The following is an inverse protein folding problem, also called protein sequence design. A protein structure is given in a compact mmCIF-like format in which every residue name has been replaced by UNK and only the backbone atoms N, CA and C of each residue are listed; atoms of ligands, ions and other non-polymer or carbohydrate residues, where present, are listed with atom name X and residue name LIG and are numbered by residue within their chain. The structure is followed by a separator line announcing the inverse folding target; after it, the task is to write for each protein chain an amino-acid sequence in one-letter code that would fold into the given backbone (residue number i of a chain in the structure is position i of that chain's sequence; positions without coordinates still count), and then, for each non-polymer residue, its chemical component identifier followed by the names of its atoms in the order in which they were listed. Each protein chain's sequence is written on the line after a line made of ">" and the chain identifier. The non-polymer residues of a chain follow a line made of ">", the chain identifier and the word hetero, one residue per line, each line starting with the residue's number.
data_IF_914118050129
#
_entry.id   IF_914118050129
#
_cell.length_a   1.000
_cell.length_b   1.000
_cell.length_c   1.000
_cell.angle_alpha   90.00
_cell.angle_beta   90.00
_cell.angle_gamma   90.00
#
_symmetry.space_group_name_H-M   'P 1'
#
loop_
_entity.id
_entity.type
_entity.pdbx_description
1 polymer ?
#
# COMPACT_ATOMS: atom_id res chain seq x y z
N UNK A 1 21.17 24.89 20.04
CA UNK A 1 20.29 25.03 18.83
C UNK A 1 18.93 24.25 18.84
N UNK A 2 17.62 25.35 19.23
CA UNK A 2 16.63 24.24 19.81
C UNK A 2 16.19 23.66 17.93
N UNK A 3 16.32 22.00 18.33
CA UNK A 3 15.73 21.85 17.25
C UNK A 3 13.98 21.26 17.71
N UNK A 4 13.27 21.60 17.13
CA UNK A 4 11.58 21.50 17.60
C UNK A 4 11.41 20.27 16.92
N UNK A 5 11.19 19.37 18.32
CA UNK A 5 10.92 18.32 18.20
C UNK A 5 8.95 17.94 17.88
N UNK A 6 8.90 18.84 16.90
CA UNK A 6 6.99 18.95 15.86
C UNK A 6 7.19 16.98 15.24
N UNK A 7 6.45 16.46 16.01
CA UNK A 7 6.01 15.24 15.47
C UNK A 7 5.30 15.07 14.21
N UNK A 8 4.85 15.93 13.80
CA UNK A 8 4.19 16.19 12.36
C UNK A 8 5.01 17.15 11.90
N UNK A 9 5.93 17.25 11.48
CA UNK A 9 7.16 17.87 11.01
C UNK A 9 7.93 16.15 10.74
N UNK A 10 8.21 15.78 11.55
CA UNK A 10 8.94 14.24 11.64
C UNK A 10 8.08 13.73 10.52
N UNK A 11 6.72 13.31 10.81
CA UNK A 11 5.82 12.62 9.88
C UNK A 11 5.67 12.71 8.59
N UNK A 12 5.72 14.02 8.13
CA UNK A 12 5.33 14.52 6.94
C UNK A 12 6.76 14.09 6.10
N UNK A 13 8.06 14.58 6.56
CA UNK A 13 9.26 14.10 6.28
C UNK A 13 9.48 12.69 6.23
N UNK A 14 8.87 11.71 6.95
CA UNK A 14 9.21 10.65 6.65
C UNK A 14 7.93 10.07 5.74
N UNK A 15 7.33 10.28 5.40
CA UNK A 15 5.98 10.02 4.50
C UNK A 15 6.50 10.15 3.09
N UNK A 16 7.28 11.53 3.15
CA UNK A 16 8.10 11.59 1.98
C UNK A 16 9.03 10.98 1.20
N UNK A 17 9.86 10.49 1.91
CA UNK A 17 11.34 9.89 2.18
C UNK A 17 10.68 8.22 1.82
N UNK A 18 9.40 7.89 2.38
CA UNK A 18 8.86 6.92 2.08
C UNK A 18 8.03 6.42 0.63
N UNK A 19 7.73 7.90 0.04
CA UNK A 19 7.33 8.06 -1.53
C UNK A 19 8.24 7.58 -1.99
N UNK A 20 9.96 7.98 -1.84
CA UNK A 20 10.55 8.21 -3.18
C UNK A 20 11.23 6.47 -2.98
N UNK A 21 11.23 5.61 -1.76
CA UNK A 21 11.42 4.35 -2.02
C UNK A 21 10.18 3.75 -2.44
N UNK A 22 9.14 4.28 -2.42
CA UNK A 22 7.64 3.16 -3.19
C UNK A 22 7.93 3.46 -4.51
N UNK A 23 8.99 3.90 -5.53
CA UNK A 23 8.83 3.56 -7.00
C UNK A 23 9.94 2.59 -7.15
N UNK A 24 10.11 1.60 -6.27
CA UNK A 24 10.65 0.44 -6.77
C UNK A 24 11.69 -0.31 -6.34
N UNK A 25 12.49 -1.10 -6.03
CA UNK A 25 13.65 -1.83 -5.41
C UNK A 25 15.19 -1.28 -6.46
N UNK A 26 14.62 -0.92 -8.05
CA UNK A 26 15.71 -0.52 -8.37
C UNK A 26 16.40 1.26 -7.98
N UNK A 27 15.11 1.33 -7.63
CA UNK A 27 15.05 3.31 -7.07
C UNK A 27 15.59 3.20 -5.54
N UNK A 28 15.58 2.72 -4.90
CA UNK A 28 15.92 2.67 -3.76
C UNK A 28 17.41 1.94 -3.65
N UNK A 29 17.89 3.56 -4.14
CA UNK A 29 19.65 4.12 -4.02
C UNK A 29 19.92 4.14 -2.29
N UNK A 30 21.21 3.58 -1.84
CA UNK A 30 21.59 4.27 -0.69
C UNK A 30 21.35 5.99 -0.26
N UNK A 31 21.23 6.70 -0.72
CA UNK A 31 21.05 7.85 -0.61
C UNK A 31 19.06 7.88 0.05
N UNK A 32 18.25 7.20 -0.56
CA UNK A 32 17.13 7.58 0.11
C UNK A 32 16.80 6.68 1.70
N UNK A 33 17.68 5.42 1.47
CA UNK A 33 17.58 4.87 2.90
C UNK A 33 18.67 5.50 4.06
N UNK A 34 19.79 6.19 3.58
CA UNK A 34 20.39 7.17 4.34
C UNK A 34 19.45 8.70 4.77
N UNK A 35 18.16 9.06 3.83
CA UNK A 35 17.62 10.04 4.60
C UNK A 35 16.82 9.69 5.42
N UNK A 36 16.40 8.73 5.00
CA UNK A 36 15.03 7.96 6.59
C UNK A 36 16.40 7.84 7.94
N UNK A 37 17.45 7.16 7.48
CA UNK A 37 18.28 6.94 8.62
C UNK A 37 18.49 8.65 9.77
N UNK A 38 19.51 9.42 8.83
CA UNK A 38 19.44 10.69 9.23
C UNK A 38 17.89 11.31 9.81
N UNK A 39 16.85 11.29 9.54
CA UNK A 39 15.64 11.16 10.04
C UNK A 39 15.39 10.72 11.31
N UNK A 40 15.50 9.69 11.42
CA UNK A 40 15.12 9.22 12.66
C UNK A 40 16.70 8.90 13.78
N UNK A 41 17.52 9.95 13.81
CA UNK A 41 18.73 10.19 14.35
C UNK A 41 18.46 11.47 14.61
N UNK A 42 17.84 12.54 13.72
CA UNK A 42 17.06 13.88 14.04
C UNK A 42 16.04 14.09 14.90
N UNK A 43 15.59 13.06 15.00
CA UNK A 43 14.26 12.72 16.11
C UNK A 43 13.75 11.25 16.81
N UNK A 44 14.99 11.15 17.80
CA UNK A 44 14.84 9.67 18.26
C UNK A 44 13.87 9.26 19.20
N UNK A 45 12.95 10.07 19.78
CA UNK A 45 11.68 10.03 19.80
C UNK A 45 10.31 9.56 19.58
N UNK A 46 10.90 9.49 18.01
CA UNK A 46 10.22 9.16 17.05
C UNK A 46 9.78 7.87 16.18
N UNK A 47 10.50 6.91 17.38
CA UNK A 47 10.30 5.70 16.82
C UNK A 47 9.39 4.87 16.50
N UNK A 48 8.01 5.07 17.68
CA UNK A 48 6.81 4.41 17.24
C UNK A 48 6.49 5.02 16.19
N UNK A 49 6.19 5.83 15.50
CA UNK A 49 5.83 6.49 14.49
C UNK A 49 6.52 6.29 12.96
N UNK A 50 7.91 5.90 12.92
CA UNK A 50 8.61 5.00 12.12
C UNK A 50 8.47 3.77 12.17
N UNK A 51 7.85 3.12 12.66
CA UNK A 51 7.75 1.76 12.88
C UNK A 51 5.60 1.58 11.93
N UNK A 52 5.45 2.82 12.68
CA UNK A 52 4.32 2.19 12.25
C UNK A 52 3.82 3.09 10.66
N UNK A 53 4.40 3.84 10.17
CA UNK A 53 4.39 4.38 8.83
C UNK A 53 5.11 3.26 8.02
N UNK A 54 6.47 2.68 8.23
CA UNK A 54 7.03 1.49 7.92
C UNK A 54 6.09 0.39 8.09
N UNK A 55 5.25 0.12 8.59
CA UNK A 55 4.19 -1.06 8.46
C UNK A 55 2.99 -0.41 7.60
N UNK A 56 2.88 0.38 7.50
CA UNK A 56 1.81 0.94 6.46
C UNK A 56 2.51 0.84 5.13
N UNK A 57 3.42 1.37 4.54
CA UNK A 57 4.17 0.88 3.49
C UNK A 57 3.95 -0.17 3.14
N UNK A 58 4.49 -1.21 4.21
CA UNK A 58 4.02 -2.39 3.77
C UNK A 58 2.83 -3.06 3.35
N UNK A 59 2.28 -3.00 3.96
CA UNK A 59 1.27 -3.45 4.29
C UNK A 59 0.12 -3.20 2.51
N UNK A 60 0.40 -2.06 2.46
CA UNK A 60 -0.24 -1.77 1.43
C UNK A 60 0.57 -1.52 0.07
N UNK A 61 2.02 -1.72 -0.34
CA UNK A 61 2.68 -2.04 -1.19
C UNK A 61 3.11 -3.05 -1.75
N UNK A 62 2.85 -2.75 -3.25
CA UNK A 62 2.89 -3.96 -4.67
C UNK A 62 3.41 -4.66 -4.35
N UNK A 63 3.55 -6.07 -5.08
CA UNK A 63 4.48 -7.51 -4.54
C UNK A 63 5.96 -6.91 -5.02
N UNK A 64 6.13 -5.94 -5.67
CA UNK A 64 7.13 -5.26 -7.15
C UNK A 64 7.82 -4.67 -5.92
N UNK A 65 7.30 -4.18 -5.15
CA UNK A 65 7.95 -2.81 -4.11
C UNK A 65 8.18 -3.44 -2.67
N UNK A 66 7.82 -4.93 -2.21
CA UNK A 66 8.25 -5.80 -1.26
C UNK A 66 9.63 -5.66 -0.77
N UNK A 67 10.04 -5.98 -1.77
CA UNK A 67 11.98 -6.08 -1.78
C UNK A 67 12.64 -4.57 -1.61
N UNK A 68 11.74 -3.71 -1.64
CA UNK A 68 12.31 -2.34 -1.10
C UNK A 68 11.92 -2.33 0.38
N UNK A 69 11.02 -2.14 0.92
CA UNK A 69 10.41 -2.56 2.10
C UNK A 69 11.52 -3.94 3.16
N UNK A 70 11.99 -4.63 2.67
CA UNK A 70 12.39 -5.36 3.05
C UNK A 70 13.89 -5.21 3.87
N UNK A 71 14.63 -4.19 1.98
CA UNK A 71 15.99 -3.26 2.32
C UNK A 71 15.75 -2.38 3.40
N UNK A 72 14.54 -1.87 3.81
CA UNK A 72 14.45 -0.52 4.33
C UNK A 72 14.39 -1.26 5.98
N UNK A 73 13.97 -2.02 6.45
CA UNK A 73 14.02 -3.15 7.64
C UNK A 73 15.27 -3.31 7.92
N UNK A 74 15.67 -3.92 7.15
CA UNK A 74 17.60 -4.17 7.10
C UNK A 74 18.61 -3.08 7.64
N UNK A 75 18.04 -1.86 7.02
CA UNK A 75 18.85 -0.67 7.07
C UNK A 75 18.34 -0.54 8.34
N UNK A 76 17.17 0.11 8.92
CA UNK A 76 16.67 0.06 10.52
C UNK A 76 17.35 -0.31 11.33
N UNK A 77 17.63 -1.91 11.32
CA UNK A 77 18.12 -2.94 12.17
C UNK A 77 19.93 -2.48 11.75
N UNK A 78 20.05 -2.44 11.20
CA UNK A 78 22.02 -2.16 11.23
C UNK A 78 22.19 -0.79 11.64
N UNK A 79 21.09 0.42 11.72
CA UNK A 79 21.98 1.61 11.81
C UNK A 79 21.42 2.30 12.55
N UNK A 80 20.39 1.74 13.60
CA UNK A 80 19.25 2.33 14.92
C UNK A 80 20.35 1.77 16.22
N UNK A 81 20.24 2.82 16.78
CA UNK A 81 20.97 2.65 18.70
C UNK A 81 20.09 0.57 19.06
N UNK A 82 20.76 0.06 19.62
CA UNK A 82 20.72 -1.73 19.73
C UNK A 82 18.86 -1.29 20.27
N UNK A 83 18.57 -0.64 21.45
CA UNK A 83 17.20 -0.80 21.87
C UNK A 83 16.17 -0.66 20.63
N UNK A 84 16.26 0.69 20.08
CA UNK A 84 15.32 0.80 18.91
C UNK A 84 15.56 0.04 17.73
N UNK A 85 16.47 -0.74 18.04
CA UNK A 85 17.08 -1.98 16.60
C UNK A 85 15.95 -3.28 17.17
N UNK A 86 16.07 -3.42 18.25
CA UNK A 86 15.21 -4.65 18.67
C UNK A 86 13.66 -4.48 18.91
N UNK A 87 13.39 -2.96 18.97
CA UNK A 87 11.83 -2.82 19.09
C UNK A 87 11.23 -2.82 17.56
N UNK A 88 12.20 -2.67 16.56
CA UNK A 88 11.75 -2.51 15.06
C UNK A 88 11.73 -3.69 14.45
N UNK A 89 12.90 -4.94 14.91
CA UNK A 89 12.72 -6.32 14.88
C UNK A 89 11.68 -6.79 15.38
N UNK A 90 11.38 -6.60 16.71
CA UNK A 90 10.22 -7.20 17.46
C UNK A 90 9.07 -7.29 16.65
N UNK A 91 8.81 -5.82 16.00
CA UNK A 91 7.27 -5.56 15.47
C UNK A 91 6.84 -5.78 14.11
N UNK A 92 8.37 -6.36 13.22
CA UNK A 92 8.60 -6.67 12.16
C UNK A 92 8.58 -8.18 12.17
N UNK A 93 8.80 -8.60 13.06
CA UNK A 93 9.10 -10.39 12.88
C UNK A 93 8.08 -10.96 12.29
N UNK A 94 6.43 -10.37 13.04
CA UNK A 94 4.73 -10.73 12.82
C UNK A 94 4.50 -10.83 11.01
N UNK A 95 5.15 -9.62 10.54
CA UNK A 95 4.75 -9.54 9.28
C UNK A 95 6.10 -10.60 8.17
N UNK A 96 7.08 -10.66 8.68
CA UNK A 96 8.29 -11.01 7.54
C UNK A 96 7.59 -12.12 6.81
N UNK A 97 6.55 -13.43 7.32
CA UNK A 97 6.52 -14.29 6.35
C UNK A 97 5.10 -13.95 5.54
N UNK A 98 4.48 -12.87 5.87
CA UNK A 98 3.85 -12.06 4.73
C UNK A 98 4.20 -11.59 3.70
N UNK A 99 5.06 -10.94 4.33
CA UNK A 99 6.17 -10.02 3.37
C UNK A 99 6.41 -10.80 2.39
N UNK A 100 7.81 -12.08 2.66
CA UNK A 100 7.99 -13.29 1.82
C UNK A 100 6.74 -13.68 1.11
N UNK A 101 5.91 -13.99 1.77
CA UNK A 101 5.16 -14.57 0.53
C UNK A 101 4.12 -13.79 -0.46
N UNK A 102 4.63 -12.30 -0.25
CA UNK A 102 3.95 -11.95 -1.36
C UNK A 102 4.93 -11.11 -2.50
N UNK A 103 6.46 -11.43 -2.10
CA UNK A 103 7.36 -11.56 -2.94
C UNK A 103 7.30 -12.72 -3.48
N UNK A 104 7.19 -13.87 -3.46
CA UNK A 104 7.10 -15.13 -4.24
C UNK A 104 5.99 -15.06 -5.68
N UNK A 105 5.45 -13.79 -5.78
CA UNK A 105 4.39 -13.51 -6.55
C UNK A 105 5.73 -12.56 -7.59
N UNK A 106 6.18 -12.14 -7.45
CA UNK A 106 7.87 -11.32 -7.99
C UNK A 106 8.53 -12.34 -9.00
N UNK A 107 9.21 -11.58 -9.61
CA UNK A 107 10.08 -12.16 -10.78
C UNK A 107 11.44 -13.35 -9.78
N UNK A 108 12.07 -13.97 -10.42
CA UNK A 108 12.80 -14.63 -9.93
C UNK A 108 14.12 -13.87 -9.68
N UNK A 109 14.45 -12.90 -10.32
CA UNK A 109 15.60 -11.91 -9.78
C UNK A 109 15.12 -10.65 -8.47
N UNK A 110 13.51 -10.38 -8.33
CA UNK A 110 13.52 -10.03 -6.82
C UNK A 110 13.47 -11.39 -6.29
N UNK A 111 12.93 -12.21 -6.05
CA UNK A 111 13.26 -13.68 -5.11
C UNK A 111 14.76 -14.22 -4.69
N UNK A 112 15.47 -13.68 -5.66
CA UNK A 112 16.99 -14.23 -5.39
C UNK A 112 17.69 -13.10 -4.70
N UNK A 113 17.33 -11.83 -4.92
CA UNK A 113 17.70 -10.53 -3.90
C UNK A 113 17.13 -10.83 -2.28
N UNK A 114 15.89 -11.26 -2.57
CA UNK A 114 15.21 -11.58 -1.01
C UNK A 114 15.96 -12.57 -0.44
N UNK A 115 16.16 -13.74 -1.02
CA UNK A 115 16.74 -14.62 -0.73
C UNK A 115 18.20 -14.62 0.16
N UNK A 116 19.01 -14.14 -0.96
CA UNK A 116 20.29 -13.12 -0.50
C UNK A 116 19.91 -12.54 1.25
N UNK A 117 19.61 -11.62 0.93
CA UNK A 117 18.92 -10.66 2.04
C UNK A 117 18.58 -11.58 3.40
N UNK A 118 17.86 -12.55 2.89
CA UNK A 118 17.93 -13.47 4.44
C UNK A 118 18.43 -14.64 4.48
N UNK A 119 19.30 -14.98 3.68
CA UNK A 119 20.59 -15.78 4.12
C UNK A 119 21.65 -14.72 5.15
N UNK A 120 21.59 -13.41 4.66
CA UNK A 120 22.50 -12.57 5.44
C UNK A 120 22.48 -12.42 6.52
N UNK A 121 20.71 -11.78 6.83
CA UNK A 121 20.30 -11.86 8.37
C UNK A 121 20.25 -13.13 9.01
N UNK A 122 20.18 -14.89 8.78
CA UNK A 122 20.89 -15.71 9.12
C UNK A 122 22.07 -15.72 9.59
N UNK A 123 23.40 -15.48 8.76
CA UNK A 123 24.56 -15.44 9.22
C UNK A 123 24.69 -14.37 10.34
N UNK A 124 23.85 -13.37 10.13
CA UNK A 124 24.08 -12.05 11.13
C UNK A 124 23.61 -12.30 12.53
N UNK A 125 22.38 -13.65 12.47
CA UNK A 125 21.27 -13.63 13.80
C UNK A 125 20.46 -12.28 14.01
N UNK A 126 20.47 -11.69 12.71
CA UNK A 126 19.20 -10.65 12.58
C UNK A 126 17.61 -10.70 13.27
N UNK A 127 17.54 -11.77 12.97
CA UNK A 127 15.96 -12.53 13.46
C UNK A 127 16.43 -13.91 14.02
N UNK A 128 15.42 -14.62 14.48
CA UNK A 128 15.61 -15.75 14.87
C UNK A 128 15.46 -17.02 13.88
N UNK A 129 16.81 -17.47 13.85
CA UNK A 129 16.93 -18.65 13.11
C UNK A 129 15.94 -19.31 12.55
N UNK A 130 14.85 -19.92 13.13
CA UNK A 130 13.55 -20.88 13.10
C UNK A 130 12.68 -19.99 11.75
N UNK A 131 12.52 -19.09 12.01
CA UNK A 131 11.63 -17.68 11.52
C UNK A 131 12.35 -17.29 9.90
N UNK A 132 13.65 -17.23 9.95
CA UNK A 132 14.47 -17.39 8.30
C UNK A 132 14.64 -18.16 7.59
N UNK A 133 14.76 -18.91 8.20
CA UNK A 133 14.59 -20.84 7.83
C UNK A 133 13.38 -20.97 7.61
N UNK A 134 12.34 -20.51 7.93
CA UNK A 134 10.84 -20.70 7.45
C UNK A 134 10.46 -19.81 6.25
N UNK A 135 11.24 -18.87 6.42
CA UNK A 135 11.07 -17.78 5.45
C UNK A 135 11.85 -18.24 4.17
N UNK A 136 13.19 -18.44 3.82
CA UNK A 136 14.13 -18.76 2.78
C UNK A 136 12.91 -20.29 2.60
N UNK A 137 12.18 -21.32 3.05
CA UNK A 137 11.58 -22.11 2.67
C UNK A 137 10.31 -22.05 1.88
N UNK A 138 9.51 -20.88 2.16
CA UNK A 138 8.52 -20.07 1.39
C UNK A 138 9.61 -19.81 0.28
N UNK A 139 10.21 -19.14 0.19
CA UNK A 139 10.93 -18.62 -1.29
C UNK A 139 11.23 -19.77 -1.92
N UNK A 140 11.90 -20.83 -1.35
CA UNK A 140 12.54 -22.13 -2.46
C UNK A 140 11.03 -22.76 -2.80
N UNK A 141 10.35 -23.35 -2.14
CA UNK A 141 8.60 -23.77 -1.91
C UNK A 141 7.79 -22.93 -3.23
N UNK A 142 8.31 -21.32 -3.16
CA UNK A 142 7.59 -20.50 -4.17
C UNK A 142 8.28 -20.92 -5.50
N UNK A 143 9.09 -21.51 -6.09
CA UNK A 143 9.14 -22.17 -7.14
C UNK A 143 8.21 -23.15 -7.39
N UNK A 144 7.09 -23.15 -6.81
CA UNK A 144 6.21 -24.54 -6.97
C UNK A 144 5.62 -24.33 -8.74
N UNK A 145 5.63 -25.92 -9.00
CA UNK A 145 5.43 -26.44 -10.07
C UNK A 145 4.59 -26.03 -11.14
N UNK A 146 4.42 -25.84 -12.21
CA UNK A 146 3.07 -25.60 -13.19
C UNK A 146 2.42 -26.49 -12.71
N UNK A 147 1.35 -25.79 -11.98
CA UNK A 147 -0.18 -25.55 -12.03
C UNK A 147 -0.76 -25.82 -12.84
N UNK A 148 -0.90 -27.34 -13.15
CA UNK A 148 -1.84 -28.01 -14.36
C UNK A 148 -2.66 -27.34 -15.16
N UNK A 149 -3.52 -25.94 -13.29
CA UNK A 149 -4.57 -25.84 -14.03
C UNK A 149 -4.18 -24.12 -14.18
N UNK A 150 -2.98 -23.53 -13.55
CA UNK A 150 -2.83 -22.09 -14.39
C UNK A 150 -2.73 -21.51 -15.50
N UNK A 151 -3.29 -20.39 -15.93
CA UNK A 151 -3.44 -20.25 -16.82
C UNK A 151 -2.81 -18.57 -16.75
N UNK A 152 -2.47 -18.12 -18.09
CA UNK A 152 -1.61 -16.17 -18.13
C UNK A 152 -2.96 -15.97 -18.38
N UNK A 153 -3.51 -14.59 -17.77
CA UNK A 153 -4.52 -13.76 -17.99
C UNK A 153 -3.52 -12.33 -18.06
N UNK A 154 -3.69 -11.11 -19.34
CA UNK A 154 -3.34 -10.33 -19.46
C UNK A 154 -4.44 -9.18 -18.66
N UNK A 155 -3.82 -8.49 -18.20
CA UNK A 155 -4.21 -7.50 -17.16
C UNK A 155 -4.77 -6.32 -18.10
N UNK A 156 -6.38 -5.86 -17.66
CA UNK A 156 -6.88 -4.65 -18.31
C UNK A 156 -6.66 -3.44 -17.36
N UNK A 157 -5.69 -3.50 -16.29
CA UNK A 157 -5.77 -2.51 -15.23
C UNK A 157 -4.12 -1.76 -15.19
N UNK A 158 -4.04 -0.49 -15.65
CA UNK A 158 -2.98 0.69 -16.00
C UNK A 158 -2.84 1.35 -14.76
N UNK A 159 -1.30 1.19 -13.57
CA UNK A 159 -0.93 1.81 -12.92
C UNK A 159 -0.48 2.71 -13.09
N UNK A 160 -0.74 4.44 -12.68
CA UNK A 160 0.45 5.20 -12.60
C UNK A 160 0.63 5.58 -11.42
N UNK A 161 1.76 5.65 -11.63
CA UNK A 161 2.97 5.79 -10.38
C UNK A 161 3.35 7.50 -10.37
N UNK A 162 4.29 8.49 -9.07
CA UNK A 162 4.45 9.34 -9.34
C UNK A 162 3.37 10.57 -9.84
N UNK A 163 2.36 10.37 -9.03
CA UNK A 163 1.23 11.58 -9.54
C UNK A 163 1.65 12.19 -8.84
N UNK A 164 1.05 14.37 -9.29
CA UNK A 164 1.22 14.85 -8.43
C UNK A 164 0.20 15.38 -7.82
N UNK A 165 0.46 15.81 -6.21
CA UNK A 165 -0.59 15.55 -5.23
C UNK A 165 -1.94 16.27 -5.94
N UNK A 166 -1.82 17.14 -6.69
CA UNK A 166 -3.06 17.80 -6.96
C UNK A 166 -4.06 16.86 -8.22
N UNK A 167 -3.47 16.29 -8.38
CA UNK A 167 -4.39 14.70 -9.12
C UNK A 167 -5.48 13.48 -8.43
N UNK A 168 -6.33 14.01 -8.45
CA UNK A 168 -7.84 13.10 -7.84
C UNK A 168 -7.84 12.19 -8.89
N UNK A 169 -8.67 11.47 -8.17
CA UNK A 169 -9.91 10.24 -9.09
C UNK A 169 -10.69 10.62 -10.17
N UNK A 170 -11.03 12.25 -9.98
CA UNK A 170 -12.06 12.75 -11.00
C UNK A 170 -11.30 13.00 -11.68
N UNK A 171 -9.97 13.97 -12.23
CA UNK A 171 -9.48 14.42 -12.95
C UNK A 171 -9.01 13.24 -13.85
N UNK A 172 -7.96 11.97 -13.59
CA UNK A 172 -7.10 10.97 -13.84
C UNK A 172 -8.56 10.42 -14.87
N UNK A 173 -9.98 10.10 -14.01
CA UNK A 173 -10.89 9.40 -14.98
C UNK A 173 -11.57 10.24 -16.39
N UNK A 174 -11.10 11.26 -15.85
CA UNK A 174 -11.61 12.50 -17.24
C UNK A 174 -10.58 12.08 -18.16
N UNK A 175 -9.23 11.89 -17.80
CA UNK A 175 -8.16 12.13 -18.96
C UNK A 175 -8.04 10.87 -19.38
N UNK A 176 -8.34 9.43 -18.64
CA UNK A 176 -8.21 8.76 -19.34
C UNK A 176 -9.17 8.08 -20.23
N UNK A 177 -10.68 8.88 -19.85
CA UNK A 177 -12.11 8.81 -20.56
C UNK A 177 -11.66 9.67 -22.51
N UNK A 178 -10.64 10.50 -22.48
CA UNK A 178 -10.72 10.76 -23.55
C UNK A 178 -10.33 9.72 -24.35
N UNK A 179 -9.77 8.66 -24.22
CA UNK A 179 -8.72 7.92 -24.89
C UNK A 179 -9.76 6.50 -25.17
N UNK A 180 -10.39 6.10 -23.98
CA UNK A 180 -11.14 5.21 -23.93
C UNK A 180 -11.50 4.95 -22.83
N UNK A 181 -12.98 4.08 -22.25
CA UNK A 181 -14.20 3.99 -21.73
C UNK A 181 -13.65 3.43 -20.48
N UNK A 182 -13.49 3.97 -19.06
CA UNK A 182 -12.80 3.73 -17.62
C UNK A 182 -13.89 3.04 -16.92
N UNK A 183 -13.75 1.77 -16.56
CA UNK A 183 -14.93 1.14 -15.78
C UNK A 183 -14.45 1.98 -14.22
N UNK A 184 -13.20 2.07 -13.74
CA UNK A 184 -12.74 2.71 -11.92
C UNK A 184 -11.21 3.38 -12.24
N UNK A 185 -11.41 4.19 -11.39
CA UNK A 185 -10.48 4.90 -11.02
C UNK A 185 -10.21 4.57 -9.93
N UNK A 186 -8.71 4.07 -9.00
CA UNK A 186 -8.48 4.23 -8.04
C UNK A 186 -7.43 4.95 -7.26
N UNK A 187 -7.18 5.73 -6.96
CA UNK A 187 -6.42 6.51 -5.99
C UNK A 187 -5.85 6.31 -4.81
N UNK A 188 -4.50 6.17 -4.73
CA UNK A 188 -3.83 6.14 -3.22
C UNK A 188 -3.03 7.43 -3.73
N UNK A 189 -3.49 8.91 -2.91
CA UNK A 189 -3.01 9.68 -3.17
C UNK A 189 -1.96 10.00 -1.61
N UNK A 190 -1.76 9.42 -0.67
CA UNK A 190 -0.91 9.62 0.14
C UNK A 190 0.52 8.49 -0.38
N UNK A 191 0.35 7.82 -1.51
CA UNK A 191 1.41 6.51 -2.12
C UNK A 191 1.48 7.91 -3.28
N UNK A 192 0.95 8.75 -4.24
CA UNK A 192 1.02 9.33 -5.69
C UNK A 192 0.50 8.06 -6.58
N UNK A 193 -0.06 7.17 -6.40
CA UNK A 193 -0.28 6.12 -7.11
C UNK A 193 -1.91 5.97 -7.65
N UNK A 194 -2.39 5.72 -9.07
CA UNK A 194 -3.56 5.32 -9.08
C UNK A 194 -4.01 3.87 -10.01
N UNK A 195 -4.73 3.20 -10.04
CA UNK A 195 -5.28 1.89 -10.69
C UNK A 195 -6.00 2.99 -11.47
N UNK A 196 -6.38 2.23 -13.18
CA UNK A 196 -7.36 2.90 -14.10
C UNK A 196 -7.83 1.39 -14.82
N UNK A 197 -8.61 0.66 -14.29
CA UNK A 197 -9.62 -0.31 -15.04
C UNK A 197 -10.22 -0.01 -16.31
N UNK A 198 -9.87 -0.77 -17.22
CA UNK A 198 -10.43 -0.32 -18.56
C UNK A 198 -11.30 -2.18 -18.94
N UNK A 199 -12.46 -2.20 -19.49
CA UNK A 199 -13.05 -2.88 -20.28
C UNK A 199 -12.34 -3.91 -20.99
N UNK A 200 -11.51 -4.17 -21.90
CA UNK A 200 -11.00 -4.94 -22.41
C UNK A 200 -8.88 -4.66 -22.20
N UNK A 201 -8.63 -5.46 -23.02
CA UNK A 201 -7.27 -5.66 -22.82
C UNK A 201 -6.66 -4.26 -23.92
N UNK A 202 -7.23 -4.53 -24.88
CA UNK A 202 -7.08 -3.84 -26.17
C UNK A 202 -7.33 -2.05 -25.51
N UNK A 203 -8.31 -2.10 -25.34
CA UNK A 203 -8.39 -0.65 -24.58
C UNK A 203 -7.58 -0.06 -23.50
N UNK A 204 -6.78 -1.01 -22.56
CA UNK A 204 -5.52 -1.07 -21.68
C UNK A 204 -4.48 -0.55 -22.71
N UNK A 205 -4.38 -1.32 -23.19
CA UNK A 205 -3.04 -1.39 -24.51
C UNK A 205 -3.28 0.07 -24.81
N UNK A 206 -4.17 0.81 -25.36
CA UNK A 206 -4.74 1.65 -26.00
C UNK A 206 -4.03 3.13 -24.75
N UNK A 207 -4.99 3.23 -23.83
CA UNK A 207 -4.43 4.42 -23.20
C UNK A 207 -2.88 4.07 -22.52
N UNK A 208 -2.46 2.75 -22.55
CA UNK A 208 -0.71 3.04 -22.10
C UNK A 208 0.27 3.15 -22.97
N UNK A 209 -0.48 3.30 -24.14
CA UNK A 209 0.53 4.31 -25.52
C UNK A 209 0.23 5.46 -25.45
N UNK A 210 -1.02 6.16 -25.05
CA UNK A 210 -1.56 7.36 -25.63
C UNK A 210 -0.89 8.16 -24.08
N UNK A 211 -1.16 7.19 -22.83
CA UNK A 211 -0.44 7.89 -21.77
C UNK A 211 1.28 7.91 -21.41
N UNK A 212 2.04 6.92 -21.84
CA UNK A 212 3.48 7.09 -22.23
C UNK A 212 4.00 7.87 -23.48
N UNK A 213 2.97 8.57 -24.06
CA UNK A 213 3.30 9.44 -24.90
C UNK A 213 3.44 11.04 -24.07
N UNK A 214 2.24 11.03 -23.44
CA UNK A 214 1.83 12.47 -22.99
C UNK A 214 2.81 12.17 -21.87
N UNK A 215 3.32 11.24 -21.10
CA UNK A 215 4.22 11.83 -19.75
C UNK A 215 5.67 11.71 -20.25
N UNK A 216 6.26 11.28 -21.82
CA UNK A 216 7.63 11.52 -22.44
C UNK A 216 7.24 13.18 -22.83
N UNK A 217 6.31 13.76 -23.20
CA UNK A 217 6.09 15.31 -23.59
C UNK A 217 5.99 16.26 -22.25
N UNK A 218 5.78 15.64 -21.23
CA UNK A 218 5.79 16.07 -19.76
C UNK A 218 6.89 16.93 -19.47
N UNK A 219 7.26 18.36 -19.14
CA UNK A 219 8.70 18.97 -18.60
C UNK A 219 7.92 19.04 -17.24
N UNK A 220 8.63 18.49 -16.09
CA UNK A 220 8.57 18.60 -14.65
C UNK A 220 9.99 17.80 -14.09
N UNK A 221 9.98 18.31 -12.95
CA UNK A 221 10.42 17.46 -11.73
C UNK A 221 10.07 16.20 -11.24
N UNK A 222 8.88 16.07 -11.59
CA UNK A 222 8.17 14.82 -11.29
C UNK A 222 7.59 14.20 -12.44
N UNK A 223 7.64 12.98 -12.77
CA UNK A 223 7.30 12.86 -14.62
C UNK A 223 6.53 11.41 -14.02
N UNK A 224 5.26 11.47 -14.19
CA UNK A 224 4.60 10.24 -13.84
C UNK A 224 4.92 8.74 -14.69
N UNK A 225 5.15 7.49 -13.78
CA UNK A 225 5.69 6.58 -15.13
C UNK A 225 4.07 5.82 -14.92
N UNK A 226 3.67 5.10 -16.42
CA UNK A 226 2.69 4.30 -17.11
C UNK A 226 3.88 3.03 -16.77
N UNK A 227 2.79 2.10 -16.23
CA UNK A 227 3.06 0.38 -15.81
C UNK A 227 2.08 -0.29 -15.63
N UNK A 228 2.26 -1.43 -16.16
CA UNK A 228 0.90 -2.42 -16.25
C UNK A 228 0.46 -2.42 -14.75
N UNK A 229 -1.01 -2.69 -13.98
CA UNK A 229 -1.38 -2.90 -12.70
C UNK A 229 -2.12 -4.26 -12.91
N UNK A 230 -2.79 -4.68 -11.67
CA UNK A 230 -3.15 -6.31 -11.46
C UNK A 230 -4.91 -5.14 -10.56
N UNK A 231 -5.67 -6.39 -11.02
CA UNK A 231 -7.07 -6.00 -10.28
C UNK A 231 -6.72 -6.58 -8.93
N UNK A 232 -7.37 -6.34 -7.40
CA UNK A 232 -7.42 -6.55 -6.51
C UNK A 232 -7.41 -8.15 -6.69
N UNK A 233 -8.20 -9.15 -7.10
CA UNK A 233 -8.43 -10.54 -7.01
C UNK A 233 -6.77 -10.82 -7.73
N UNK A 234 -6.34 -10.65 -8.50
CA UNK A 234 -4.61 -10.74 -9.18
C UNK A 234 -3.70 -10.14 -8.32
N UNK A 235 -4.33 -9.80 -7.08
CA UNK A 235 -2.89 -9.29 -6.51
C UNK A 235 -2.06 -10.22 -5.73
N UNK A 236 -2.38 -11.95 -5.64
CA UNK A 236 -1.52 -12.50 -4.58
C UNK A 236 -0.96 -13.42 -5.93
N UNK A 237 -1.10 -13.51 -6.88
CA UNK A 237 -0.48 -13.99 -8.22
C UNK A 237 1.02 -13.80 -8.79
N UNK A 238 1.29 -14.38 -9.43
CA UNK A 238 2.54 -14.41 -10.28
C UNK A 238 2.00 -13.39 -11.30
N UNK A 239 2.99 -12.29 -11.25
CA UNK A 239 2.31 -10.73 -12.59
C UNK A 239 4.04 -10.42 -12.41
N UNK A 240 3.78 -10.47 -14.52
CA UNK A 240 5.12 -10.23 -15.19
C UNK A 240 4.48 -8.85 -15.81
N UNK A 241 5.35 -7.70 -15.06
CA UNK A 241 5.70 -6.15 -15.11
C UNK A 241 4.99 -5.95 -16.21
N UNK A 242 6.14 -5.94 -16.94
CA UNK A 242 6.29 -5.62 -18.39
C UNK A 242 5.62 -6.06 -19.79
N UNK A 243 4.92 -6.89 -19.37
CA UNK A 243 3.72 -7.78 -20.48
C UNK A 243 2.37 -7.08 -19.73
N UNK A 244 2.20 -7.18 -18.56
CA UNK A 244 1.20 -7.62 -17.77
C UNK A 244 0.68 -8.24 -17.97
N UNK A 245 1.22 -9.58 -17.69
CA UNK A 245 0.49 -10.87 -17.49
C UNK A 245 1.06 -11.12 -16.21
N UNK A 246 -0.56 -11.73 -15.64
CA UNK A 246 -0.89 -12.60 -14.25
C UNK A 246 -0.84 -14.28 -14.66
N UNK A 247 -0.14 -15.04 -13.84
CA UNK A 247 -0.38 -16.67 -13.91
C UNK A 247 -0.88 -16.61 -12.53
N UNK A 248 -2.22 -17.51 -13.09
CA UNK A 248 -3.26 -17.58 -12.08
C UNK A 248 -4.38 -18.72 -12.28
N UNK A 249 -4.28 -19.67 -11.05
CA UNK A 249 -5.48 -21.08 -11.27
C UNK A 249 -6.68 -20.52 -11.47
N UNK A 250 -6.88 -21.46 -12.44
CA UNK A 250 -8.33 -21.26 -12.91
C UNK A 250 -9.27 -21.29 -11.85
N UNK A 251 -9.17 -21.81 -10.75
CA UNK A 251 -10.15 -22.13 -9.41
C UNK A 251 -10.54 -20.71 -8.78
N UNK A 252 -9.46 -19.60 -8.95
CA UNK A 252 -9.14 -18.67 -8.00
C UNK A 252 -10.20 -17.15 -8.88
N UNK A 253 -10.09 -17.63 -10.03
CA UNK A 253 -10.79 -16.74 -11.29
C UNK A 253 -12.44 -15.98 -10.78
N UNK A 254 -12.69 -14.90 -10.32
CA UNK A 254 -14.36 -14.79 -9.89
C UNK A 254 -15.04 -15.36 -10.85
N UNK A 255 -16.13 -15.55 -10.59
CA UNK A 255 -17.32 -16.23 -11.39
C UNK A 255 -17.73 -14.91 -12.38
N UNK A 256 -17.69 -13.86 -12.11
CA UNK A 256 -18.10 -12.77 -13.09
C UNK A 256 -17.07 -12.57 -14.37
N UNK A 257 -15.78 -13.07 -14.14
CA UNK A 257 -15.00 -13.05 -15.00
C UNK A 257 -14.75 -13.80 -16.01
N UNK A 258 -15.16 -13.71 -17.64
CA UNK A 258 -14.92 -14.27 -18.74
C UNK A 258 -13.71 -14.06 -18.71
N UNK A 259 -12.63 -15.38 -19.35
CA UNK A 259 -11.89 -15.00 -19.61
C UNK A 259 -11.60 -15.98 -21.29
N UNK A 260 -10.67 -15.51 -22.28
CA UNK A 260 -10.46 -15.94 -23.64
C UNK A 260 -9.49 -17.41 -23.28
N UNK A 261 -9.21 -18.03 -22.48
CA UNK A 261 -8.28 -19.41 -22.68
C UNK A 261 -7.19 -19.09 -24.29
N UNK A 262 -7.62 -18.77 -25.40
CA UNK A 262 -6.63 -18.83 -26.12
C UNK A 262 -5.71 -17.80 -26.74
N UNK A 263 -6.16 -16.32 -25.88
CA UNK A 263 -5.35 -15.38 -26.37
C UNK A 263 -4.93 -14.86 -24.44
N UNK A 264 -5.60 -15.22 -23.31
CA UNK A 264 -5.07 -15.07 -21.93
C UNK A 264 -6.16 -13.93 -22.27
N UNK A 265 -6.76 -13.25 -22.45
CA UNK A 265 -7.51 -11.71 -22.34
C UNK A 265 -9.50 -11.98 -21.76
N UNK A 266 -9.52 -11.25 -20.87
CA UNK A 266 -10.72 -11.31 -20.03
C UNK A 266 -12.04 -10.02 -20.16
N UNK A 267 -12.89 -9.90 -19.33
CA UNK A 267 -13.80 -9.26 -19.62
C UNK A 267 -14.53 -9.80 -18.49
N UNK A 268 -15.29 -8.59 -17.74
CA UNK A 268 -15.93 -8.43 -16.52
C UNK A 268 -17.71 -8.61 -17.06
N UNK A 269 -18.24 -9.65 -16.68
CA UNK A 269 -19.69 -9.34 -17.08
C UNK A 269 -20.50 -8.58 -15.94
N UNK A 270 -20.82 -7.20 -15.90
CA UNK A 270 -21.69 -6.85 -15.18
C UNK A 270 -23.23 -7.10 -15.57
N UNK A 271 -23.86 -7.76 -14.61
CA UNK A 271 -25.37 -7.90 -14.41
C UNK A 271 -25.84 -6.39 -14.95
N UNK A 272 -26.38 -6.64 -16.23
CA UNK A 272 -27.32 -5.19 -16.99
C UNK A 272 -28.11 -4.74 -15.99
N UNK A 273 -28.89 -5.55 -15.04
CA UNK A 273 -29.65 -5.74 -14.28
C UNK A 273 -29.73 -5.84 -12.75
N UNK A 274 -28.62 -4.79 -12.57
CA UNK A 274 -28.60 -4.76 -10.62
C UNK A 274 -28.36 -2.84 -10.51
N UNK A 275 -29.17 -2.37 -10.91
CA UNK A 275 -29.22 -1.11 -10.74
C UNK A 275 -30.67 -0.85 -9.50
N UNK A 276 -30.03 -0.47 -7.95
CA UNK A 276 -30.62 -0.45 -6.84
C UNK A 276 -30.96 -1.59 -6.02
N UNK A 277 -29.99 -1.80 -5.25
CA UNK A 277 -30.18 -2.89 -3.98
C UNK A 277 -29.20 -2.66 -3.09
N UNK A 278 -28.09 -2.37 -3.06
CA UNK A 278 -26.73 -2.20 -2.04
C UNK A 278 -26.41 -0.62 -2.03
N UNK A 279 -27.75 0.44 -1.36
CA UNK A 279 -27.70 1.23 -1.20
C UNK A 279 -28.14 0.96 0.48
N UNK A 280 -29.27 0.39 1.07
CA UNK A 280 -29.11 -0.30 2.35
C UNK A 280 -28.72 -1.75 2.78
N UNK A 281 -27.59 -1.50 3.60
CA UNK A 281 -27.41 -2.68 5.00
C UNK A 281 -26.02 -2.87 5.15
N UNK A 282 -25.19 -1.21 5.76
CA UNK A 282 -24.68 -1.51 6.83
C UNK A 282 -24.58 0.09 7.07
N UNK A 283 -25.27 0.69 7.93
CA UNK A 283 -25.58 1.74 8.85
C UNK A 283 -26.49 1.50 9.73
N UNK A 284 -25.47 0.76 10.92
CA UNK A 284 -25.72 0.59 12.07
C UNK A 284 -25.62 1.72 12.90
N UNK A 285 -26.59 2.94 13.59
CA UNK A 285 -26.06 4.28 13.66
C UNK A 285 -25.59 4.14 15.36
N UNK A 286 -23.73 4.75 15.17
CA UNK A 286 -23.63 5.06 16.26
C UNK A 286 -24.21 6.36 17.16
N UNK A 287 -24.63 5.61 17.90
CA UNK A 287 -25.39 6.62 19.09
C UNK A 287 -25.71 8.25 19.04
N UNK A 288 -26.67 8.52 18.82
CA UNK A 288 -27.19 9.77 19.06
C UNK A 288 -27.11 9.82 20.44
N UNK A 289 -26.24 10.98 20.85
CA UNK A 289 -26.19 11.44 22.51
C UNK A 289 -26.83 12.44 22.25
N UNK A 290 -28.83 12.38 22.50
CA UNK A 290 -29.31 13.65 22.65
C UNK A 290 -28.59 14.62 23.71
N UNK A 291 -28.02 15.73 23.08
CA UNK A 291 -28.03 16.72 24.11
C UNK A 291 -29.50 17.29 24.48
N UNK A 292 -30.06 16.91 25.73
CA UNK A 292 -31.01 17.61 26.64
C UNK A 292 -30.83 19.17 26.99
N UNK A 293 -31.19 19.98 26.30
CA UNK A 293 -31.33 21.41 27.49
C UNK A 293 -32.04 20.62 28.71
N UNK A 294 -31.68 21.10 29.36
CA UNK A 294 -31.68 21.66 31.34
C UNK A 294 -32.87 22.77 31.12
N UNK A 295 -34.04 22.27 31.68
CA UNK A 295 -35.24 23.63 31.71
C UNK A 295 -34.55 24.04 32.98
N UNK A 296 -34.59 25.09 33.03
CA UNK A 296 -34.41 26.36 34.15
C UNK A 296 -36.33 26.25 34.93
N UNK A 297 -35.47 25.44 35.91
CA UNK A 297 -37.11 25.87 37.11
C UNK A 297 -36.76 26.94 37.91
N UNK A 298 -37.17 28.38 38.53
CA UNK A 298 -37.01 28.66 39.32
C UNK A 298 -38.38 28.44 40.10
N UNK A 299 -38.09 28.98 41.52
CA UNK A 299 -38.79 29.25 42.56
C UNK A 299 -40.08 28.50 43.42
N UNK A 300 -39.68 28.26 44.47
CA UNK A 300 -40.60 28.88 45.77
C UNK A 300 -39.74 28.63 46.93
N UNK A 301 -39.96 29.59 47.61
CA UNK A 301 -39.75 29.75 48.79
C UNK A 301 -40.02 28.39 49.88
N UNK A 302 -39.23 28.61 51.25
CA UNK A 302 -39.26 28.22 52.63
C UNK A 302 -38.13 28.42 53.34
N UNK A 303 -38.79 29.27 54.59
CA UNK A 303 -38.03 29.93 55.27
C UNK A 303 -37.71 28.88 56.34
N UNK A 304 -36.87 28.96 57.03
CA UNK A 304 -36.12 29.27 58.22
C UNK A 304 -34.92 29.51 59.27
N UNK A 305 -34.15 30.40 59.50
CA UNK A 305 -33.93 30.99 60.89
C UNK A 305 -32.77 30.07 61.62
N UNK A 306 -31.33 30.85 61.03
CA UNK A 306 -30.53 30.67 62.74
C UNK A 306 -29.51 31.42 62.16
N UNK A 307 -29.73 32.76 63.04
CA UNK A 307 -28.62 33.73 63.86
C UNK A 307 -27.71 33.21 64.34
N UNK A 308 -26.47 33.55 63.83
CA UNK A 308 -25.45 33.69 64.73
C UNK A 308 -24.58 35.22 64.63
N UNK A 309 -24.85 35.60 65.77
CA UNK A 309 -24.17 36.68 66.81
C UNK A 309 -23.21 37.55 65.81
N UNK A 310 -23.11 39.17 65.88
CA UNK A 310 -21.78 39.44 66.08
C UNK A 310 -20.89 39.50 67.52
N UNK A 311 -19.58 39.11 67.53
CA UNK A 311 -19.13 39.19 68.66
C UNK A 311 -17.65 39.09 68.20
#
# INVERSE_FOLDING_TARGET
>A
MSTTNDPNQFDMKLVNALIDISHGPEMVGCKSLEVIIDLVYQYPNSIETLIFRVEQFIDAAPPAYLLAGLYLIDSLIRYLSDENAITVEQRLTSKLSEIIRRICNTPLTTREKARTLLEHWQRHKTFGDELIESCINILRRSEIPNDINAIKIKTNVILLTQLPSDWNEYRIKEYANEVTQVLRVSTKSERHFAFIATPTRSDAEKLKEVLQRRVAETKGHIIPKVVWGTEYWMKSFKFEDEEGICTISKDKIPPDIIVNEQDGTYTVQRPNDMRMSIRMSREEPYNSRRYMPRPRSRESVSQRERSESRG
#
